data_IF_395799938681
#
_entry.id   IF_395799938681
#
_cell.length_a   1.000
_cell.length_b   1.000
_cell.length_c   1.000
_cell.angle_alpha   90.00
_cell.angle_beta   90.00
_cell.angle_gamma   90.00
#
_symmetry.space_group_name_H-M   'P 1'
#
loop_
_entity.id
_entity.type
_entity.pdbx_description
1 polymer ?
#
# COMPACT_ATOMS: atom_id res chain seq x y z
N UNK A 1 -12.42 9.40 26.45
CA UNK A 1 -12.67 8.25 26.26
C UNK A 1 -11.90 7.94 27.83
N UNK A 2 -12.98 6.99 28.07
CA UNK A 2 -12.79 6.20 29.02
C UNK A 2 -11.16 5.12 29.34
N UNK A 3 -9.95 5.41 30.00
CA UNK A 3 -8.89 4.23 29.94
C UNK A 3 -9.16 3.37 30.28
N UNK A 4 -10.26 2.18 29.52
CA UNK A 4 -9.85 1.19 30.13
C UNK A 4 -8.77 0.01 29.18
N UNK A 5 -7.25 -0.60 30.18
CA UNK A 5 -6.42 -1.42 29.88
C UNK A 5 -7.15 -2.52 29.24
N UNK A 6 -6.83 -2.47 27.98
CA UNK A 6 -6.78 -4.10 27.38
C UNK A 6 -6.00 -5.39 27.47
N UNK A 7 -5.89 -6.44 28.22
CA UNK A 7 -5.23 -7.51 27.87
C UNK A 7 -5.84 -8.70 27.27
N UNK A 8 -6.70 -8.38 27.25
CA UNK A 8 -7.05 -9.57 25.96
C UNK A 8 -6.69 -9.71 24.72
N UNK A 9 -6.43 -10.95 23.92
CA UNK A 9 -5.65 -10.49 22.83
C UNK A 9 -6.32 -10.52 21.56
N UNK A 10 -7.76 -11.02 21.73
CA UNK A 10 -8.78 -10.77 20.58
C UNK A 10 -9.08 -8.88 20.84
N UNK A 11 -9.26 -8.43 21.65
CA UNK A 11 -9.95 -7.16 22.03
C UNK A 11 -8.85 -6.81 21.62
N UNK A 12 -7.77 -6.76 21.72
CA UNK A 12 -6.72 -5.86 21.44
C UNK A 12 -6.48 -5.92 20.02
N UNK A 13 -6.78 -6.94 18.68
CA UNK A 13 -6.66 -7.00 17.75
C UNK A 13 -7.65 -6.17 17.27
N UNK A 14 -9.53 -6.46 17.59
CA UNK A 14 -10.19 -5.07 17.55
C UNK A 14 -9.85 -4.09 17.61
N UNK A 15 -9.08 -3.66 18.73
CA UNK A 15 -8.71 -2.02 19.32
C UNK A 15 -7.85 -1.75 17.86
N UNK A 16 -6.73 -2.44 17.77
CA UNK A 16 -6.04 -1.98 16.62
C UNK A 16 -6.45 -1.88 15.18
N UNK A 17 -7.44 -3.23 14.51
CA UNK A 17 -8.56 -3.02 13.54
C UNK A 17 -9.08 -1.30 13.79
N UNK A 18 -9.98 -0.98 14.64
CA UNK A 18 -10.56 0.16 14.67
C UNK A 18 -9.74 1.29 14.73
N UNK A 19 -8.61 1.15 15.29
CA UNK A 19 -7.69 2.40 15.15
C UNK A 19 -7.14 2.87 13.95
N UNK A 20 -6.64 1.87 13.10
CA UNK A 20 -6.56 1.90 11.56
C UNK A 20 -7.35 1.96 10.52
N UNK A 21 -8.72 1.23 10.78
CA UNK A 21 -9.65 1.91 10.06
C UNK A 21 -9.87 2.83 10.06
N UNK A 22 -9.87 4.09 11.48
CA UNK A 22 -10.18 5.08 11.72
C UNK A 22 -8.86 6.73 10.95
N UNK A 23 -7.52 6.13 11.13
CA UNK A 23 -6.21 6.63 10.53
C UNK A 23 -6.32 7.06 9.09
N UNK A 24 -6.43 5.22 8.74
CA UNK A 24 -6.66 5.70 7.40
C UNK A 24 -7.91 5.81 6.34
N UNK A 25 -9.10 6.26 7.47
CA UNK A 25 -10.46 6.30 6.84
C UNK A 25 -10.19 7.46 5.74
N UNK A 26 -10.95 7.57 4.52
CA UNK A 26 -11.15 8.27 3.66
C UNK A 26 -12.24 9.14 3.29
N UNK A 27 -12.46 9.88 3.51
CA UNK A 27 -13.30 11.05 3.82
C UNK A 27 -13.93 11.50 2.49
N UNK A 28 -12.59 12.08 1.43
CA UNK A 28 -12.48 12.44 0.03
C UNK A 28 -14.14 12.25 -0.22
N UNK A 29 -14.82 12.87 -0.97
CA UNK A 29 -15.91 12.81 -1.48
C UNK A 29 -15.36 12.30 -2.90
N UNK A 30 -16.39 10.73 -3.29
CA UNK A 30 -16.10 10.37 -4.55
C UNK A 30 -16.07 11.60 -5.65
N UNK A 31 -14.64 11.45 -6.40
CA UNK A 31 -14.71 11.87 -7.14
C UNK A 31 -15.29 12.09 -8.76
N UNK A 32 -16.05 12.33 -9.32
CA UNK A 32 -16.65 11.72 -10.52
C UNK A 32 -15.22 11.89 -11.06
N UNK A 33 -14.56 10.78 -11.66
CA UNK A 33 -13.54 10.79 -12.55
C UNK A 33 -13.84 11.56 -13.72
N UNK A 34 -13.73 12.24 -13.94
CA UNK A 34 -13.98 13.42 -15.24
C UNK A 34 -13.32 12.49 -16.34
N UNK A 35 -14.52 11.73 -17.37
CA UNK A 35 -14.59 11.39 -18.36
C UNK A 35 -13.89 12.43 -19.46
N UNK A 36 -12.99 12.79 -19.63
CA UNK A 36 -11.98 13.80 -20.07
C UNK A 36 -11.46 12.80 -20.95
N UNK A 37 -12.09 12.96 -22.41
CA UNK A 37 -12.10 11.84 -23.53
C UNK A 37 -10.65 12.11 -24.31
N UNK A 38 -9.81 12.69 -23.05
CA UNK A 38 -8.55 12.59 -23.38
C UNK A 38 -7.55 11.81 -22.28
N UNK A 39 -7.69 10.40 -22.92
CA UNK A 39 -6.41 9.80 -21.89
C UNK A 39 -5.06 10.34 -22.61
N UNK A 40 -4.10 10.26 -21.22
CA UNK A 40 -3.07 10.50 -20.98
C UNK A 40 -1.81 9.58 -22.09
N UNK A 41 -0.60 10.19 -22.28
CA UNK A 41 0.03 9.07 -22.62
C UNK A 41 -0.14 7.84 -21.79
N UNK A 42 0.67 6.36 -22.65
CA UNK A 42 0.62 5.13 -21.90
C UNK A 42 2.14 5.57 -20.71
N UNK A 43 2.06 5.13 -19.93
CA UNK A 43 3.38 5.25 -18.63
C UNK A 43 4.54 4.24 -19.44
N UNK A 44 5.86 4.69 -19.75
CA UNK A 44 6.86 4.15 -20.68
C UNK A 44 7.53 3.26 -19.36
N UNK A 45 8.23 2.57 -20.51
CA UNK A 45 8.58 1.63 -19.34
C UNK A 45 10.13 2.15 -19.12
N UNK A 46 10.78 3.18 -19.16
CA UNK A 46 12.01 4.10 -18.84
C UNK A 46 11.54 4.96 -17.69
N UNK A 47 10.10 5.16 -17.73
CA UNK A 47 9.55 5.52 -16.16
C UNK A 47 9.74 4.76 -15.50
N UNK A 48 8.89 3.62 -15.63
CA UNK A 48 8.85 2.33 -14.56
C UNK A 48 10.71 1.68 -14.03
N UNK A 49 11.43 1.64 -14.76
CA UNK A 49 12.92 1.68 -14.67
C UNK A 49 13.37 2.51 -13.85
N UNK A 50 13.10 3.69 -14.22
CA UNK A 50 13.73 5.02 -13.24
C UNK A 50 13.43 4.86 -12.26
N UNK A 51 11.92 4.38 -11.54
CA UNK A 51 11.60 4.39 -10.87
C UNK A 51 11.62 3.14 -9.44
N UNK A 52 11.36 2.34 -10.29
CA UNK A 52 12.05 0.96 -9.64
C UNK A 52 13.70 0.93 -9.09
N UNK A 53 14.61 1.69 -9.87
CA UNK A 53 15.73 1.73 -9.62
C UNK A 53 16.30 2.97 -8.34
N UNK A 54 15.24 3.53 -8.28
CA UNK A 54 15.73 4.74 -7.16
C UNK A 54 14.78 3.91 -5.42
N UNK A 55 13.74 2.95 -5.47
CA UNK A 55 13.55 2.27 -4.84
C UNK A 55 14.47 1.96 -3.67
N UNK A 56 14.54 2.19 -2.24
CA UNK A 56 14.91 1.54 -1.38
C UNK A 56 15.23 -0.32 -1.62
N UNK A 57 16.23 -0.74 -1.49
CA UNK A 57 16.47 -2.81 -0.64
C UNK A 57 16.24 -2.96 0.30
N UNK A 58 15.78 -3.85 0.86
CA UNK A 58 15.32 -4.61 2.04
C UNK A 58 13.89 -4.24 2.73
N UNK A 59 13.08 -3.66 1.77
CA UNK A 59 12.04 -3.36 2.61
C UNK A 59 11.07 -4.40 2.94
N UNK A 60 10.12 -4.40 3.41
CA UNK A 60 9.47 -5.57 4.00
C UNK A 60 8.20 -5.53 2.74
N UNK A 61 8.13 -6.81 1.92
CA UNK A 61 7.05 -7.13 1.03
C UNK A 61 5.58 -7.09 1.71
N UNK A 62 4.75 -6.96 0.35
CA UNK A 62 3.16 -7.05 1.02
C UNK A 62 3.28 -8.63 0.90
N UNK A 63 1.60 -9.01 1.16
CA UNK A 63 1.45 -10.35 0.90
C UNK A 63 1.44 -10.93 -0.21
N UNK A 64 1.68 -10.65 -1.55
CA UNK A 64 2.35 -11.03 -2.52
C UNK A 64 3.53 -11.55 -2.08
N UNK A 65 4.72 -10.84 -1.39
CA UNK A 65 5.98 -11.44 -1.38
C UNK A 65 7.23 -10.84 -2.40
N UNK A 66 6.56 -10.13 -2.85
CA UNK A 66 7.23 -9.61 -4.19
C UNK A 66 7.79 -8.10 -3.64
N UNK A 67 9.02 -8.58 -3.86
CA UNK A 67 9.93 -7.38 -3.38
C UNK A 67 10.39 -6.66 -4.98
N UNK A 68 11.31 -5.25 -4.56
CA UNK A 68 12.18 -4.55 -5.74
C UNK A 68 13.12 -5.29 -6.49
N UNK A 69 13.97 -5.92 -5.47
CA UNK A 69 15.01 -6.79 -5.48
C UNK A 69 14.39 -7.73 -6.86
N UNK A 70 13.22 -8.43 -6.36
CA UNK A 70 12.82 -9.51 -7.44
C UNK A 70 13.11 -9.27 -9.16
N UNK A 71 12.01 -7.96 -8.36
CA UNK A 71 11.92 -6.98 -10.05
C UNK A 71 12.84 -6.99 -10.63
N UNK A 72 13.93 -6.31 -10.24
CA UNK A 72 15.40 -6.17 -10.91
C UNK A 72 15.93 -7.23 -10.99
N UNK A 73 16.05 -8.62 -10.67
CA UNK A 73 16.77 -9.43 -10.68
C UNK A 73 16.12 -10.16 -12.25
N UNK A 74 14.81 -9.62 -12.41
CA UNK A 74 13.97 -10.11 -13.65
C UNK A 74 14.25 -9.21 -14.72
N UNK A 75 14.93 -7.99 -14.78
CA UNK A 75 15.51 -7.15 -15.80
C UNK A 75 13.98 -6.35 -16.44
N UNK A 76 14.67 -6.40 -17.69
CA UNK A 76 13.55 -6.48 -18.93
C UNK A 76 12.01 -6.77 -18.80
N UNK A 77 12.27 -8.28 -18.34
CA UNK A 77 11.10 -8.94 -18.26
C UNK A 77 9.99 -8.11 -17.09
N UNK A 78 10.84 -8.29 -16.01
CA UNK A 78 10.49 -7.55 -14.70
C UNK A 78 9.61 -6.21 -14.83
N UNK A 79 10.96 -5.03 -15.23
CA UNK A 79 10.03 -4.09 -15.76
C UNK A 79 8.56 -4.19 -16.86
N UNK A 80 8.79 -4.60 -17.76
CA UNK A 80 7.69 -4.48 -19.29
C UNK A 80 6.47 -5.16 -17.71
N UNK A 81 6.72 -6.74 -17.01
CA UNK A 81 5.12 -6.68 -16.25
C UNK A 81 4.50 -5.66 -16.03
N UNK A 82 5.37 -5.24 -14.92
CA UNK A 82 4.78 -3.80 -14.28
C UNK A 82 4.69 -2.73 -15.03
N UNK A 83 5.07 -2.23 -16.32
CA UNK A 83 5.02 -1.15 -16.69
C UNK A 83 3.43 -2.07 -17.74
N UNK A 84 3.11 -2.80 -17.89
CA UNK A 84 1.69 -3.09 -18.51
C UNK A 84 0.84 -3.54 -17.59
N UNK A 85 0.75 -3.60 -16.16
CA UNK A 85 -0.15 -3.66 -15.28
C UNK A 85 -0.37 -2.37 -14.85
N UNK A 86 0.93 -1.67 -15.10
CA UNK A 86 0.44 -0.19 -14.68
C UNK A 86 -0.46 1.12 -15.70
N UNK A 87 -0.13 0.16 -16.64
CA UNK A 87 -1.11 0.78 -17.82
C UNK A 87 -2.44 0.19 -17.73
N UNK A 88 -2.71 -0.93 -17.47
CA UNK A 88 -3.96 -1.18 -17.42
C UNK A 88 -4.60 -0.60 -16.98
N UNK A 89 -3.94 -0.36 -15.30
CA UNK A 89 -4.80 0.15 -14.23
C UNK A 89 -4.91 1.57 -14.53
N UNK A 90 -4.25 2.19 -15.25
CA UNK A 90 -4.42 3.42 -15.77
C UNK A 90 -5.38 3.84 -16.79
N UNK A 91 -5.39 2.57 -17.62
CA UNK A 91 -6.82 2.84 -19.18
C UNK A 91 -7.92 2.23 -18.79
N UNK A 92 -8.07 1.81 -17.34
CA UNK A 92 -9.58 0.76 -17.04
C UNK A 92 -9.93 2.05 -15.63
N UNK A 93 -9.02 2.38 -14.69
CA UNK A 93 -9.08 3.08 -13.25
C UNK A 93 -9.70 2.02 -12.53
N UNK A 94 -9.14 0.74 -13.31
CA UNK A 94 -9.72 -0.36 -11.90
C UNK A 94 -8.38 -0.82 -11.15
N UNK A 95 -8.05 -0.72 -9.59
CA UNK A 95 -7.41 -1.29 -9.15
C UNK A 95 -7.68 -2.98 -8.22
N UNK A 96 -6.74 -3.60 -9.18
CA UNK A 96 -6.71 -4.92 -8.55
C UNK A 96 -6.37 -4.92 -7.20
N UNK A 97 -7.86 -6.09 -6.75
CA UNK A 97 -7.53 -6.39 -5.01
C UNK A 97 -6.82 -6.54 -4.32
N UNK A 98 -5.85 -7.38 -4.81
CA UNK A 98 -4.73 -7.56 -4.37
C UNK A 98 -3.64 -6.10 -3.94
N UNK A 99 -3.56 -5.77 -4.56
CA UNK A 99 -3.00 -4.59 -4.62
C UNK A 99 -3.87 -3.33 -3.25
N UNK A 100 -4.89 -3.72 -3.20
CA UNK A 100 -5.84 -3.28 -2.25
C UNK A 100 -5.78 -3.64 -0.78
N UNK A 101 -4.60 -4.59 -0.46
CA UNK A 101 -5.10 -5.26 0.50
C UNK A 101 -3.36 -4.79 1.26
N UNK A 102 -3.71 -4.40 2.50
CA UNK A 102 -2.31 -3.91 3.22
C UNK A 102 -2.03 -5.15 4.57
N UNK A 103 -0.91 -5.28 4.96
CA UNK A 103 -0.53 -5.66 6.38
C UNK A 103 -0.25 -4.97 7.01
N UNK A 104 -0.61 -5.25 8.57
CA UNK A 104 -0.48 -4.14 9.79
C UNK A 104 0.52 -4.95 10.77
N UNK A 105 1.72 -3.86 11.47
CA UNK A 105 2.64 -4.37 12.00
C UNK A 105 2.62 -3.67 12.96
N UNK A 106 2.11 -3.96 14.42
CA UNK A 106 2.45 -2.59 15.44
C UNK A 106 3.62 -2.89 16.16
N UNK A 107 4.56 -1.57 16.17
CA UNK A 107 6.11 -1.75 16.10
C UNK A 107 6.09 -1.06 17.65
N UNK A 108 6.54 -0.69 18.41
CA UNK A 108 6.58 0.09 20.16
C UNK A 108 7.36 0.79 19.87
N UNK A 109 6.82 2.26 19.49
CA UNK A 109 7.44 3.41 19.30
C UNK A 109 8.77 3.79 20.67
N UNK A 110 7.46 3.42 22.32
CA UNK A 110 8.23 3.84 23.51
C UNK A 110 7.99 2.40 24.57
N UNK A 111 8.76 2.71 24.90
CA UNK A 111 8.82 1.10 26.43
C UNK A 111 7.48 1.36 26.90
N UNK A 112 6.95 0.09 27.39
CA UNK A 112 5.46 0.24 27.49
C UNK A 112 4.44 0.90 27.57
N UNK A 113 4.25 1.35 25.72
CA UNK A 113 3.38 1.42 25.18
C UNK A 113 1.81 1.09 25.53
N UNK A 114 0.73 1.82 25.97
CA UNK A 114 -0.51 1.01 26.39
C UNK A 114 -1.61 1.62 25.19
N UNK A 115 -0.96 2.49 24.53
CA UNK A 115 -1.79 3.55 23.39
C UNK A 115 -1.45 3.12 22.01
N UNK A 116 -2.10 3.16 21.26
CA UNK A 116 -2.08 2.49 19.99
C UNK A 116 -1.20 3.79 19.23
N UNK A 117 -1.19 5.27 19.29
CA UNK A 117 -0.36 5.97 18.85
C UNK A 117 0.70 5.86 19.02
N UNK A 118 1.11 5.28 20.35
CA UNK A 118 2.46 5.45 20.62
C UNK A 118 2.87 3.96 21.03
N UNK A 119 2.27 3.08 20.78
CA UNK A 119 3.19 1.91 19.64
C UNK A 119 3.58 2.55 18.35
#
# INVERSE_FOLDING_TARGET
MNGEIIIDKEKILERWAEYIRELFKDDRKDHNIMKNNFAGPPIMKEEVEADINKMKHGKATGPDNISVELINALEDFGIGKVTHLLNEIYDTGQIPTNLSKSIFIALPKKPGATECELH
#
